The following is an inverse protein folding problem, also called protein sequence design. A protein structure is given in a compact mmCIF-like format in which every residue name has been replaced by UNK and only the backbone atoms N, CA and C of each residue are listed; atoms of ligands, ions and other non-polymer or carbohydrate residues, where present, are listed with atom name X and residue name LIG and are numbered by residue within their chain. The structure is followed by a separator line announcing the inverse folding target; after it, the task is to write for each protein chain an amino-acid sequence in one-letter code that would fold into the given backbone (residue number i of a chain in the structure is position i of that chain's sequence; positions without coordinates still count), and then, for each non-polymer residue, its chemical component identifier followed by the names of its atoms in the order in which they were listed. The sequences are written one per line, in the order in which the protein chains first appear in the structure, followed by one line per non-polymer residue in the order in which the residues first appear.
data_IF_363226349048
#
_entry.id   IF_363226349048
#
_cell.length_a   1.000
_cell.length_b   1.000
_cell.length_c   1.000
_cell.angle_alpha   90.00
_cell.angle_beta   90.00
_cell.angle_gamma   90.00
#
_symmetry.space_group_name_H-M   'P 1'
#
loop_
_entity.id
_entity.type
_entity.pdbx_description
1 polymer ?
#
# COMPACT_ATOMS: atom_id res chain seq x y z
N UNK A 1 -59.17 6.97 46.22
CA UNK A 1 -57.75 6.33 46.32
C UNK A 1 -56.78 6.52 45.51
N UNK A 2 -56.24 7.63 45.23
CA UNK A 2 -55.35 7.91 44.27
C UNK A 2 -54.14 7.19 43.79
N UNK A 3 -54.21 6.41 42.45
CA UNK A 3 -52.63 5.40 42.11
C UNK A 3 -51.40 6.28 42.04
N UNK A 4 -50.64 6.14 43.25
CA UNK A 4 -48.94 6.39 42.55
C UNK A 4 -48.81 5.84 41.57
N UNK A 5 -48.89 6.59 40.43
CA UNK A 5 -48.16 6.80 38.84
C UNK A 5 -46.24 6.03 39.56
N UNK A 6 -46.21 4.94 39.64
CA UNK A 6 -45.10 4.77 40.47
C UNK A 6 -43.66 5.87 39.51
N UNK A 7 -43.04 6.41 40.01
CA UNK A 7 -41.79 6.92 39.55
C UNK A 7 -41.01 5.93 38.70
N UNK A 8 -40.84 6.60 37.42
CA UNK A 8 -40.10 5.96 36.26
C UNK A 8 -38.56 6.47 37.23
N UNK A 9 -37.90 4.85 37.40
CA UNK A 9 -36.56 4.91 38.08
C UNK A 9 -35.16 5.71 36.77
N UNK A 10 -34.60 6.62 36.81
CA UNK A 10 -33.71 6.93 35.88
C UNK A 10 -32.47 6.22 34.96
N UNK A 11 -32.63 4.82 35.53
CA UNK A 11 -32.36 3.98 34.29
C UNK A 11 -32.73 3.71 34.02
N UNK A 12 -34.42 3.48 33.69
CA UNK A 12 -35.52 2.84 32.72
C UNK A 12 -35.70 4.91 32.22
N UNK A 13 -36.17 5.60 32.17
CA UNK A 13 -35.77 6.89 31.24
C UNK A 13 -34.60 7.05 30.67
N UNK A 14 -33.64 6.55 31.37
CA UNK A 14 -31.88 6.89 30.10
C UNK A 14 -32.28 5.53 28.89
N UNK A 15 -33.02 4.73 29.52
CA UNK A 15 -33.08 3.58 28.31
C UNK A 15 -34.11 3.81 27.10
N UNK A 16 -35.23 4.61 28.14
CA UNK A 16 -36.12 5.51 26.65
C UNK A 16 -35.39 6.36 25.53
N UNK A 17 -34.70 6.86 26.11
CA UNK A 17 -34.05 8.02 25.05
C UNK A 17 -32.74 7.08 24.58
N UNK A 18 -32.03 6.15 25.22
CA UNK A 18 -31.52 4.91 24.63
C UNK A 18 -31.85 4.55 23.18
N UNK A 19 -32.96 3.99 23.09
CA UNK A 19 -34.48 3.24 22.09
C UNK A 19 -34.56 4.52 21.31
N UNK A 20 -34.84 5.50 21.89
CA UNK A 20 -34.83 6.84 21.15
C UNK A 20 -34.27 7.00 20.19
N UNK A 21 -32.58 6.92 20.50
CA UNK A 21 -31.44 7.30 19.26
C UNK A 21 -31.09 8.68 19.94
N UNK A 22 -31.54 9.05 21.32
CA UNK A 22 -31.08 10.30 22.11
C UNK A 22 -29.77 9.52 23.29
N UNK A 23 -28.31 9.63 22.36
CA UNK A 23 -27.49 8.59 23.16
C UNK A 23 -27.10 9.47 24.49
N UNK A 24 -27.28 11.01 23.93
CA UNK A 24 -26.53 11.98 24.50
C UNK A 24 -27.24 12.59 26.11
N UNK A 25 -28.39 12.39 25.89
CA UNK A 25 -29.50 12.17 26.90
C UNK A 25 -29.66 10.90 27.71
N UNK A 26 -29.46 9.84 27.41
CA UNK A 26 -29.27 8.69 27.88
C UNK A 26 -28.07 8.50 29.03
N UNK A 27 -26.96 9.16 28.24
CA UNK A 27 -25.70 9.00 28.63
C UNK A 27 -25.56 9.85 30.12
N UNK A 28 -26.41 11.38 29.83
CA UNK A 28 -26.73 11.89 30.77
C UNK A 28 -27.44 11.43 32.68
N UNK A 29 -28.82 10.45 31.92
CA UNK A 29 -29.59 9.97 32.62
C UNK A 29 -28.89 8.52 33.50
N UNK A 30 -28.04 7.79 32.81
CA UNK A 30 -27.13 7.02 33.55
C UNK A 30 -26.30 7.64 34.21
N UNK A 31 -25.49 8.67 33.68
CA UNK A 31 -24.84 9.34 34.53
C UNK A 31 -25.20 9.92 36.64
N UNK A 32 -26.46 10.52 36.48
CA UNK A 32 -27.06 10.79 37.48
C UNK A 32 -27.72 9.41 37.82
N UNK A 33 -28.30 8.49 37.33
CA UNK A 33 -28.34 6.94 37.79
C UNK A 33 -26.93 6.53 38.89
N UNK A 34 -25.92 6.64 37.92
CA UNK A 34 -24.67 5.96 38.69
C UNK A 34 -24.20 6.83 40.05
N UNK A 35 -24.41 7.92 40.05
CA UNK A 35 -24.16 8.72 41.29
C UNK A 35 -25.34 8.48 42.77
N UNK A 36 -26.17 7.94 42.46
CA UNK A 36 -27.46 7.32 43.04
C UNK A 36 -27.12 5.77 43.90
N UNK A 37 -26.37 5.03 42.54
CA UNK A 37 -26.06 3.32 42.80
C UNK A 37 -24.94 3.59 41.93
N UNK A 38 -23.67 3.69 42.84
CA UNK A 38 -22.15 3.62 42.07
C UNK A 38 -21.90 2.40 42.07
N UNK A 39 -22.10 0.84 42.07
CA UNK A 39 -22.30 -0.40 42.87
C UNK A 39 -23.10 -0.95 41.47
N UNK A 40 -23.71 -0.33 40.73
CA UNK A 40 -24.46 -1.29 39.98
C UNK A 40 -24.09 -1.16 38.14
N UNK A 41 -23.59 -2.33 37.91
CA UNK A 41 -22.81 -2.63 36.63
C UNK A 41 -23.92 -2.49 35.52
N UNK A 42 -24.66 -2.74 35.98
CA UNK A 42 -26.10 -2.08 34.37
C UNK A 42 -26.02 -0.88 34.57
N UNK A 43 -25.96 0.00 34.99
CA UNK A 43 -25.86 1.17 34.75
C UNK A 43 -24.34 2.03 33.78
N UNK A 44 -23.58 1.14 34.47
CA UNK A 44 -21.62 1.68 33.24
C UNK A 44 -22.04 0.72 31.78
N UNK A 45 -22.98 -0.32 32.25
CA UNK A 45 -22.98 -0.88 30.58
C UNK A 45 -24.03 -0.33 29.62
N UNK A 46 -24.53 0.50 30.16
CA UNK A 46 -25.45 1.02 29.81
C UNK A 46 -24.92 2.33 28.86
N UNK A 47 -24.22 2.66 29.64
CA UNK A 47 -23.43 4.50 29.58
C UNK A 47 -22.68 3.99 28.56
N UNK A 48 -21.79 2.79 28.57
CA UNK A 48 -20.89 2.39 27.90
C UNK A 48 -21.37 1.87 26.30
N UNK A 49 -22.64 1.40 26.17
CA UNK A 49 -23.31 1.67 25.03
C UNK A 49 -23.86 2.99 24.71
N UNK A 50 -24.24 4.43 25.26
CA UNK A 50 -24.72 5.52 24.91
C UNK A 50 -23.09 5.85 23.94
N UNK A 51 -22.39 5.88 25.31
CA UNK A 51 -20.89 6.27 24.50
C UNK A 51 -20.64 5.44 23.50
N UNK A 52 -20.11 4.55 23.07
CA UNK A 52 -20.26 3.67 21.81
C UNK A 52 -21.12 4.71 20.58
N UNK A 53 -22.01 3.99 20.74
CA UNK A 53 -22.79 5.66 19.57
C UNK A 53 -22.40 6.70 19.58
N UNK A 54 -22.10 7.28 20.51
CA UNK A 54 -21.39 8.90 20.43
C UNK A 54 -19.93 9.24 20.44
N UNK A 55 -19.20 7.71 20.19
CA UNK A 55 -18.11 7.58 19.44
C UNK A 55 -16.97 7.89 20.44
N UNK A 56 -17.43 8.10 21.94
CA UNK A 56 -16.33 8.29 22.60
C UNK A 56 -16.06 7.24 23.26
N UNK A 57 -15.36 6.65 22.63
CA UNK A 57 -14.57 4.87 22.92
C UNK A 57 -13.79 5.03 24.04
N UNK A 58 -12.61 6.08 24.62
CA UNK A 58 -11.98 6.03 25.53
C UNK A 58 -13.09 5.63 26.94
N UNK A 59 -14.49 6.53 27.15
CA UNK A 59 -14.95 6.78 27.95
C UNK A 59 -15.99 5.45 27.94
N UNK A 60 -16.34 5.45 27.09
CA UNK A 60 -16.61 3.79 26.93
C UNK A 60 -16.09 2.66 27.29
N UNK A 61 -14.90 2.25 26.76
CA UNK A 61 -14.13 1.75 27.20
C UNK A 61 -13.86 1.18 28.72
N UNK A 62 -13.94 2.59 29.64
CA UNK A 62 -13.88 2.57 31.06
C UNK A 62 -15.09 2.65 31.68
N UNK A 63 -16.27 2.69 31.14
CA UNK A 63 -17.59 2.03 31.51
C UNK A 63 -17.53 0.46 31.13
N UNK A 64 -16.62 0.07 30.12
CA UNK A 64 -17.18 -1.37 30.09
C UNK A 64 -16.15 -2.37 31.50
N UNK A 65 -14.85 -1.47 31.39
CA UNK A 65 -14.09 -2.39 32.36
C UNK A 65 -14.87 -2.26 33.88
N UNK A 66 -15.51 -0.81 34.03
CA UNK A 66 -16.04 -0.66 35.18
C UNK A 66 -17.11 -1.87 35.68
N UNK A 67 -18.18 -1.90 34.72
CA UNK A 67 -19.04 -3.21 34.36
C UNK A 67 -18.30 -4.92 34.69
N UNK A 68 -17.46 -4.95 34.42
CA UNK A 68 -16.57 -6.45 34.61
C UNK A 68 -16.03 -6.25 35.82
N UNK A 69 -15.38 -4.73 36.63
CA UNK A 69 -15.18 -5.05 37.97
C UNK A 69 -16.39 -5.42 38.77
N UNK A 70 -17.09 -4.38 38.66
CA UNK A 70 -18.57 -4.60 39.21
C UNK A 70 -19.25 -6.22 39.37
N UNK A 71 -19.02 -6.81 38.33
CA UNK A 71 -19.39 -8.13 37.91
C UNK A 71 -18.74 -9.07 36.98
N UNK A 72 -17.69 -9.36 36.89
CA UNK A 72 -16.67 -10.74 36.51
C UNK A 72 -18.05 -11.45 35.71
N UNK A 73 -18.31 -12.12 36.10
CA UNK A 73 -19.34 -13.09 35.75
C UNK A 73 -20.31 -12.67 34.59
N UNK A 74 -20.35 -11.49 34.22
CA UNK A 74 -21.18 -10.81 33.67
C UNK A 74 -21.30 -10.54 31.95
N UNK A 75 -21.26 -11.95 31.37
CA UNK A 75 -21.02 -11.48 29.90
C UNK A 75 -21.29 -10.32 29.32
N UNK A 76 -22.82 -9.10 29.45
CA UNK A 76 -22.82 -8.35 28.73
C UNK A 76 -21.49 -7.18 29.12
N UNK A 77 -20.74 -7.23 30.34
CA UNK A 77 -19.34 -6.55 30.62
C UNK A 77 -18.67 -6.38 29.10
N UNK A 78 -18.26 -7.93 29.24
CA UNK A 78 -17.02 -8.52 28.21
C UNK A 78 -17.69 -8.35 26.72
N UNK A 79 -18.83 -8.44 26.24
CA UNK A 79 -19.35 -7.74 25.20
C UNK A 79 -19.45 -6.45 24.83
N UNK A 80 -19.45 -5.81 25.57
CA UNK A 80 -19.55 -4.20 25.75
C UNK A 80 -18.09 -3.58 24.79
N UNK A 81 -17.23 -4.69 25.92
CA UNK A 81 -15.36 -4.54 25.82
C UNK A 81 -14.95 -4.69 24.42
N UNK A 82 -15.51 -6.08 24.15
CA UNK A 82 -15.58 -5.96 22.58
C UNK A 82 -16.32 -5.33 21.59
N UNK A 83 -17.38 -5.02 21.56
CA UNK A 83 -18.29 -3.62 20.54
C UNK A 83 -16.92 -2.96 20.53
N UNK A 84 -16.65 -2.31 21.68
CA UNK A 84 -15.52 -0.81 21.85
C UNK A 84 -14.42 -0.97 21.40
N UNK A 85 -13.92 -2.06 21.40
CA UNK A 85 -12.33 -2.62 20.50
C UNK A 85 -12.23 -2.64 19.25
N UNK A 86 -13.72 -3.66 19.39
CA UNK A 86 -14.03 -3.91 17.48
C UNK A 86 -14.19 -2.02 17.34
N UNK A 87 -14.72 -1.37 17.76
CA UNK A 87 -15.05 0.38 16.95
C UNK A 87 -13.54 0.67 16.98
N UNK A 88 -12.67 1.03 17.67
CA UNK A 88 -11.18 1.24 18.01
C UNK A 88 -10.10 0.39 17.12
N UNK A 89 -10.72 -0.77 16.10
CA UNK A 89 -10.21 -1.49 15.19
C UNK A 89 -8.43 -2.24 16.05
N UNK A 90 -8.64 -2.87 16.97
CA UNK A 90 -8.16 -3.66 18.44
C UNK A 90 -8.86 -5.11 17.88
N UNK A 91 -8.68 -5.27 16.81
CA UNK A 91 -9.43 -6.74 16.66
C UNK A 91 -9.28 -7.97 17.14
N UNK A 92 -7.30 -8.20 18.16
CA UNK A 92 -7.78 -9.36 18.73
C UNK A 92 -7.60 -9.07 20.14
N UNK A 93 -7.72 -7.77 20.74
CA UNK A 93 -8.47 -7.73 21.86
C UNK A 93 -10.22 -7.99 21.96
N UNK A 94 -10.57 -7.21 21.15
CA UNK A 94 -12.25 -7.44 20.88
C UNK A 94 -11.91 -9.36 20.70
N UNK A 95 -11.76 -10.15 19.93
CA UNK A 95 -11.66 -11.13 20.08
C UNK A 95 -11.85 -11.83 21.19
N UNK A 96 -10.40 -11.73 22.30
CA UNK A 96 -10.10 -11.85 23.30
C UNK A 96 -11.48 -11.57 24.18
N UNK A 97 -12.13 -10.29 24.44
CA UNK A 97 -13.50 -9.83 24.89
C UNK A 97 -14.55 -10.44 24.58
N UNK A 98 -15.03 -11.02 23.50
CA UNK A 98 -15.69 -11.59 23.22
C UNK A 98 -15.85 -12.89 23.42
N UNK A 99 -14.50 -14.00 23.25
CA UNK A 99 -14.16 -15.55 23.98
C UNK A 99 -14.96 -15.22 25.08
N UNK A 100 -14.23 -14.62 26.04
CA UNK A 100 -14.64 -14.29 27.47
C UNK A 100 -16.29 -14.44 27.52
N UNK A 101 -16.73 -12.97 26.73
CA UNK A 101 -18.15 -12.63 26.91
C UNK A 101 -18.87 -14.28 26.60
N UNK A 102 -18.72 -15.02 25.34
CA UNK A 102 -19.15 -16.60 25.38
C UNK A 102 -18.69 -17.33 25.77
N UNK A 103 -17.66 -17.60 27.20
CA UNK A 103 -17.77 -18.18 28.12
C UNK A 103 -18.80 -18.29 29.49
N UNK A 104 -18.92 -17.23 29.74
CA UNK A 104 -20.11 -16.84 30.81
C UNK A 104 -21.45 -16.93 30.23
N UNK A 105 -21.89 -16.94 28.61
CA UNK A 105 -23.13 -17.02 28.55
C UNK A 105 -23.19 -18.08 26.69
N UNK A 106 -22.66 -19.53 26.38
CA UNK A 106 -22.01 -20.25 25.59
C UNK A 106 -23.02 -20.20 24.56
N UNK A 107 -24.45 -19.75 24.69
CA UNK A 107 -25.08 -20.11 23.63
C UNK A 107 -25.96 -18.23 23.30
N UNK A 108 -25.14 -17.14 23.45
CA UNK A 108 -25.11 -16.18 23.07
C UNK A 108 -24.82 -16.23 21.46
N UNK A 109 -25.81 -16.07 20.40
CA UNK A 109 -25.83 -16.28 19.07
C UNK A 109 -25.47 -14.65 18.19
N UNK A 110 -25.48 -13.53 19.53
CA UNK A 110 -24.90 -11.88 18.91
C UNK A 110 -23.73 -12.46 19.16
N UNK A 111 -22.99 -13.01 20.43
CA UNK A 111 -21.38 -12.67 20.79
C UNK A 111 -20.63 -13.85 19.68
N UNK A 112 -21.59 -15.13 19.41
CA UNK A 112 -21.08 -15.79 18.55
C UNK A 112 -20.84 -14.87 16.42
N UNK A 113 -21.66 -14.18 16.44
CA UNK A 113 -21.84 -13.31 14.95
C UNK A 113 -20.44 -12.42 15.56
N UNK A 114 -20.53 -11.83 16.19
CA UNK A 114 -19.24 -10.98 16.63
C UNK A 114 -17.80 -11.44 16.38
N UNK A 115 -17.53 -12.71 17.20
CA UNK A 115 -16.41 -13.43 16.43
C UNK A 115 -16.23 -13.76 15.69
N UNK A 116 -17.21 -14.12 14.71
CA UNK A 116 -16.78 -14.66 13.46
C UNK A 116 -16.85 -13.04 12.05
N UNK A 117 -17.51 -12.14 12.71
CA UNK A 117 -17.38 -11.03 11.73
C UNK A 117 -15.63 -10.40 12.18
N UNK A 118 -15.63 -10.32 13.72
CA UNK A 118 -14.26 -9.43 13.85
C UNK A 118 -13.02 -10.52 13.65
N UNK A 119 -13.08 -11.64 13.98
CA UNK A 119 -12.10 -12.89 13.07
C UNK A 119 -11.62 -12.63 11.59
N UNK A 120 -12.61 -12.27 10.75
CA UNK A 120 -12.84 -11.72 9.26
C UNK A 120 -12.02 -10.68 9.31
N UNK A 121 -12.59 -9.52 9.85
CA UNK A 121 -11.91 -7.99 10.11
C UNK A 121 -10.00 -8.35 10.34
N UNK A 122 -9.91 -9.49 11.66
CA UNK A 122 -8.62 -9.20 12.41
C UNK A 122 -7.60 -9.89 10.97
N UNK A 123 -8.51 -10.69 10.17
CA UNK A 123 -7.77 -11.55 8.73
C UNK A 123 -6.95 -10.71 7.38
N UNK A 124 -8.48 -9.63 7.65
CA UNK A 124 -8.36 -8.89 6.48
C UNK A 124 -7.05 -7.75 7.03
N UNK A 125 -7.34 -7.16 7.66
CA UNK A 125 -6.08 -6.01 8.50
C UNK A 125 -4.73 -6.81 8.42
N UNK A 126 -5.14 -7.95 9.29
CA UNK A 126 -3.31 -8.69 8.59
C UNK A 126 -2.92 -8.87 7.61
N UNK A 127 -4.18 -9.49 6.58
CA UNK A 127 -3.31 -9.67 5.23
C UNK A 127 -2.96 -8.23 4.42
N UNK A 128 -3.37 -6.90 4.47
CA UNK A 128 -3.58 -5.95 4.26
C UNK A 128 -2.49 -5.57 4.54
N UNK A 129 -1.66 -5.92 5.93
CA UNK A 129 -0.28 -5.37 6.63
C UNK A 129 1.07 -6.07 5.44
N UNK A 130 0.54 -7.22 5.49
CA UNK A 130 1.52 -8.10 4.86
C UNK A 130 1.95 -7.82 3.58
N UNK A 131 0.63 -7.67 2.50
CA UNK A 131 1.12 -6.39 1.20
C UNK A 131 1.71 -5.25 1.57
N UNK A 132 0.79 -4.53 2.01
CA UNK A 132 2.45 -3.41 2.62
C UNK A 132 3.73 -3.40 2.91
N UNK A 133 3.95 -4.32 4.05
CA UNK A 133 5.11 -4.75 3.94
C UNK A 133 5.53 -4.76 3.05
N UNK A 134 4.85 -6.00 2.10
CA UNK A 134 5.67 -6.33 0.56
C UNK A 134 6.53 -5.37 -0.54
N UNK A 135 5.06 -4.51 -0.33
CA UNK A 135 5.58 -2.86 -0.76
C UNK A 135 6.66 -2.30 -1.01
N UNK A 136 6.59 -2.26 0.40
CA UNK A 136 7.87 -1.37 1.67
C UNK A 136 9.14 -2.17 1.68
N UNK A 137 9.02 -3.35 0.80
CA UNK A 137 10.11 -4.07 0.62
C UNK A 137 11.26 -4.16 -0.59
N UNK A 138 10.50 -3.69 -1.51
CA UNK A 138 11.73 -3.40 -2.90
C UNK A 138 12.44 -2.21 -2.67
N UNK A 139 13.37 -2.40 -1.48
CA UNK A 139 14.09 -1.61 -1.82
C UNK A 139 15.30 -1.11 -2.54
N UNK A 140 15.14 -0.28 -3.97
CA UNK A 140 15.22 -0.30 -5.08
C UNK A 140 16.69 0.34 -4.81
N UNK A 141 17.53 1.15 -3.51
CA UNK A 141 18.30 1.59 -3.53
C UNK A 141 19.21 0.29 -3.23
N UNK A 142 18.71 -0.72 -2.15
CA UNK A 142 19.74 -1.63 -2.13
C UNK A 142 19.95 -2.66 -3.29
N UNK A 143 18.99 -2.38 -3.96
CA UNK A 143 18.98 -3.58 -4.90
C UNK A 143 20.13 -2.71 -5.85
N UNK A 144 20.38 -1.04 -6.10
CA UNK A 144 20.95 -0.89 -6.91
C UNK A 144 22.66 -0.85 -6.43
N UNK A 145 23.02 -0.78 -5.50
CA UNK A 145 24.41 -0.43 -4.61
C UNK A 145 25.42 -1.23 -5.73
N UNK A 146 25.71 -1.97 -6.30
CA UNK A 146 26.27 -2.40 -7.80
C UNK A 146 26.75 -1.41 -8.76
N UNK A 147 25.16 -0.98 -9.06
CA UNK A 147 25.50 0.06 -10.19
C UNK A 147 25.50 1.50 -9.76
N UNK A 148 25.10 1.33 -8.00
CA UNK A 148 25.98 3.00 -7.71
C UNK A 148 27.08 2.99 -7.56
N UNK A 149 28.28 2.27 -7.43
CA UNK A 149 29.56 1.60 -7.41
C UNK A 149 29.93 1.73 -8.44
N UNK A 150 29.63 1.54 -9.69
CA UNK A 150 29.73 1.39 -11.39
C UNK A 150 30.03 2.40 -11.72
N UNK A 151 28.33 3.60 -10.90
CA UNK A 151 28.44 4.96 -11.29
C UNK A 151 29.48 5.68 -10.76
N UNK A 152 30.11 5.23 -9.31
CA UNK A 152 31.02 6.41 -8.60
C UNK A 152 32.34 6.12 -9.31
N UNK A 153 32.38 4.94 -9.96
CA UNK A 153 33.76 5.01 -10.45
C UNK A 153 33.94 5.42 -12.11
N UNK A 154 32.86 4.94 -12.84
CA UNK A 154 32.89 5.88 -14.03
C UNK A 154 32.92 6.97 -14.49
N UNK A 155 31.90 8.03 -13.11
CA UNK A 155 31.49 9.34 -13.77
C UNK A 155 32.67 9.87 -12.38
N UNK A 156 33.44 9.55 -12.07
CA UNK A 156 34.27 9.62 -10.80
C UNK A 156 33.75 10.89 -9.83
N UNK A 157 34.61 11.93 -9.01
CA UNK A 157 34.22 12.20 -7.94
C UNK A 157 32.96 13.50 -7.95
N UNK A 158 32.56 13.70 -9.44
CA UNK A 158 31.36 14.75 -9.31
C UNK A 158 29.99 14.66 -8.98
N UNK A 159 29.45 15.30 -8.18
CA UNK A 159 28.15 15.35 -7.98
C UNK A 159 27.57 15.04 -9.01
N UNK A 160 27.53 15.15 -10.07
CA UNK A 160 26.64 14.86 -11.34
C UNK A 160 26.08 12.87 -11.34
N UNK A 161 26.55 12.15 -11.31
CA UNK A 161 26.23 10.81 -10.91
C UNK A 161 25.10 10.52 -9.56
N UNK A 162 25.35 11.30 -8.92
CA UNK A 162 24.18 11.29 -8.02
C UNK A 162 22.62 11.89 -7.78
N UNK A 163 22.93 12.65 -9.15
CA UNK A 163 21.85 12.73 -9.68
C UNK A 163 21.43 12.13 -10.80
N UNK A 164 21.94 11.17 -11.44
CA UNK A 164 21.75 10.02 -12.03
C UNK A 164 20.84 9.30 -11.54
N UNK A 165 21.60 8.75 -10.70
CA UNK A 165 21.27 7.89 -9.94
C UNK A 165 20.17 8.34 -9.26
N UNK A 166 19.36 8.93 -8.36
CA UNK A 166 18.74 9.26 -8.04
C UNK A 166 17.39 9.40 -9.14
N UNK A 167 17.72 9.86 -10.54
CA UNK A 167 16.49 9.82 -11.31
C UNK A 167 16.34 8.00 -11.57
N UNK A 168 17.24 7.20 -12.09
CA UNK A 168 16.98 5.69 -12.25
C UNK A 168 16.19 5.37 -10.66
N UNK A 169 16.63 5.29 -10.07
CA UNK A 169 15.31 5.57 -8.45
C UNK A 169 14.34 5.91 -8.74
N UNK A 170 13.81 7.21 -8.75
CA UNK A 170 12.80 7.75 -8.83
C UNK A 170 11.97 6.93 -9.88
N UNK A 171 12.55 6.88 -11.17
CA UNK A 171 11.95 6.22 -12.28
C UNK A 171 11.70 4.75 -12.01
N UNK A 172 12.36 4.06 -11.58
CA UNK A 172 11.94 2.97 -11.01
C UNK A 172 10.99 2.50 -10.08
N UNK A 173 10.67 3.57 -8.80
CA UNK A 173 9.64 3.53 -8.02
C UNK A 173 8.77 4.03 -8.52
N UNK A 174 8.49 4.79 -9.26
CA UNK A 174 6.81 5.30 -9.74
C UNK A 174 6.59 4.46 -10.31
N UNK A 175 7.02 3.31 -11.48
CA UNK A 175 7.01 2.32 -12.15
C UNK A 175 6.55 1.36 -10.97
N UNK A 176 7.34 0.99 -10.09
CA UNK A 176 6.92 -0.13 -9.33
C UNK A 176 5.06 0.51 -8.25
N UNK A 177 5.38 1.47 -8.20
CA UNK A 177 3.95 1.85 -7.50
C UNK A 177 2.96 2.21 -8.34
N UNK A 178 3.15 2.24 -9.82
CA UNK A 178 2.19 2.55 -10.82
C UNK A 178 1.49 1.34 -10.91
N UNK A 179 2.61 0.38 -11.03
CA UNK A 179 1.87 -1.44 -11.17
C UNK A 179 1.49 -1.97 -9.67
N UNK A 180 2.07 -1.44 -8.56
CA UNK A 180 1.14 -2.04 -7.47
C UNK A 180 0.03 -1.47 -7.41
N UNK A 181 -0.46 -0.06 -7.64
CA UNK A 181 -1.73 0.66 -7.62
C UNK A 181 -2.82 0.11 -8.95
N UNK A 182 -2.47 -0.21 -10.21
CA UNK A 182 -2.99 -0.58 -10.72
C UNK A 182 -3.11 -2.05 -12.12
N UNK A 183 -2.09 -2.98 -11.32
CA UNK A 183 -1.70 -3.96 -11.72
C UNK A 183 -1.01 -3.81 -13.67
N UNK A 184 -0.38 -1.82 -14.27
CA UNK A 184 0.11 -2.37 -14.99
C UNK A 184 1.49 -0.94 -15.25
N UNK A 185 1.69 -0.75 -16.26
CA UNK A 185 2.62 0.50 -16.28
C UNK A 185 2.87 0.80 -18.10
N UNK A 186 2.29 2.29 -18.05
CA UNK A 186 2.84 2.28 -19.87
C UNK A 186 4.32 2.06 -20.03
N UNK A 187 4.30 1.99 -21.23
CA UNK A 187 5.69 2.14 -21.90
C UNK A 187 6.04 3.21 -22.18
N UNK A 188 7.12 4.03 -21.36
CA UNK A 188 7.31 5.46 -21.47
C UNK A 188 8.92 5.52 -21.72
N UNK A 189 9.42 6.67 -22.09
CA UNK A 189 11.00 6.96 -22.06
C UNK A 189 11.02 7.81 -20.70
N UNK A 190 11.75 7.98 -20.11
CA UNK A 190 11.97 9.41 -19.25
C UNK A 190 13.28 9.90 -19.73
N UNK A 191 13.58 11.43 -19.66
CA UNK A 191 14.74 11.52 -19.81
C UNK A 191 15.03 12.96 -18.67
N UNK A 192 16.47 12.92 -18.56
CA UNK A 192 17.12 13.48 -17.40
C UNK A 192 17.65 14.46 -17.98
N UNK A 193 17.21 15.53 -18.39
CA UNK A 193 16.97 17.00 -19.57
C UNK A 193 17.89 17.73 -18.39
N UNK A 194 18.68 18.69 -19.22
CA UNK A 194 19.59 19.95 -18.50
C UNK A 194 18.63 21.03 -18.64
N UNK A 195 17.89 21.62 -17.36
CA UNK A 195 17.14 22.68 -17.29
C UNK A 195 17.57 23.82 -17.73
N UNK A 196 18.62 24.23 -17.87
CA UNK A 196 19.29 25.27 -18.29
C UNK A 196 19.57 25.40 -19.84
N UNK A 197 19.70 24.10 -20.60
CA UNK A 197 19.92 24.51 -22.14
C UNK A 197 18.50 23.85 -22.62
N UNK A 198 17.54 22.84 -21.83
CA UNK A 198 16.42 22.32 -23.11
C UNK A 198 15.44 23.51 -22.66
N UNK A 199 14.82 23.81 -23.88
CA UNK A 199 13.76 24.24 -23.80
C UNK A 199 11.84 23.19 -23.64
N UNK A 200 11.75 23.75 -22.41
CA UNK A 200 10.81 22.80 -21.79
C UNK A 200 9.33 23.06 -22.08
N UNK A 201 9.17 23.78 -22.93
CA UNK A 201 7.85 23.98 -23.64
C UNK A 201 7.50 23.01 -25.01
N UNK A 202 8.90 22.81 -25.64
CA UNK A 202 9.04 21.87 -26.43
C UNK A 202 9.17 20.54 -26.21
N UNK A 203 10.45 20.50 -25.34
CA UNK A 203 10.51 18.86 -24.86
C UNK A 203 10.13 18.58 -23.80
N UNK A 204 9.13 17.67 -23.22
CA UNK A 204 8.78 16.71 -22.02
C UNK A 204 10.05 16.55 -21.66
N UNK A 205 10.02 15.77 -20.16
CA UNK A 205 11.10 14.72 -19.77
C UNK A 205 10.31 13.33 -19.80
N UNK A 206 8.84 13.06 -20.67
CA UNK A 206 8.58 11.72 -20.58
C UNK A 206 7.43 11.91 -22.01
N UNK A 207 8.46 10.89 -22.43
CA UNK A 207 7.76 10.12 -23.83
C UNK A 207 7.01 8.98 -23.95
N UNK A 208 5.51 8.97 -24.59
CA UNK A 208 4.85 7.44 -24.38
C UNK A 208 5.37 6.94 -25.36
N UNK A 209 5.89 5.55 -25.49
CA UNK A 209 6.14 4.65 -26.73
C UNK A 209 5.16 2.69 -26.58
N UNK A 210 4.29 3.40 -26.58
CA UNK A 210 3.42 2.48 -26.52
C UNK A 210 3.04 1.29 -27.34
N UNK A 211 2.98 2.13 -28.59
CA UNK A 211 3.12 1.73 -29.84
C UNK A 211 4.42 0.92 -30.71
N UNK A 212 5.74 2.03 -30.01
CA UNK A 212 6.79 1.41 -30.35
C UNK A 212 7.09 -0.02 -30.60
N UNK A 213 6.16 -1.20 -30.05
CA UNK A 213 6.15 -2.22 -29.55
C UNK A 213 5.60 -3.13 -30.99
N UNK A 214 4.60 -2.45 -31.81
CA UNK A 214 4.02 -3.07 -32.44
C UNK A 214 4.03 -3.64 -33.63
N UNK A 215 5.42 -3.24 -34.48
CA UNK A 215 6.35 -3.88 -35.45
C UNK A 215 7.58 -3.69 -35.52
N UNK A 216 8.57 -4.08 -36.11
CA UNK A 216 10.26 -3.60 -36.50
C UNK A 216 10.63 -2.04 -36.92
N UNK A 217 8.78 -1.99 -37.81
CA UNK A 217 8.83 -0.63 -38.25
C UNK A 217 8.84 0.14 -37.24
N UNK A 218 8.19 0.12 -36.55
CA UNK A 218 7.44 1.09 -35.99
C UNK A 218 8.48 1.17 -35.04
N UNK A 219 9.27 0.14 -34.51
CA UNK A 219 9.82 0.11 -33.46
C UNK A 219 11.28 0.83 -33.67
N UNK A 220 12.23 0.63 -34.82
CA UNK A 220 13.12 1.44 -35.30
C UNK A 220 12.72 3.00 -35.82
N UNK A 221 11.64 2.79 -35.92
CA UNK A 221 11.33 4.66 -36.31
C UNK A 221 11.54 5.27 -35.18
N UNK A 222 10.57 4.64 -34.01
CA UNK A 222 10.37 4.92 -32.44
C UNK A 222 12.16 5.62 -32.18
N UNK A 223 12.65 4.43 -32.21
CA UNK A 223 14.11 4.62 -31.91
C UNK A 223 14.87 5.98 -32.52
N UNK A 224 14.57 6.27 -34.24
CA UNK A 224 15.35 7.27 -34.30
C UNK A 224 14.99 8.79 -33.58
N UNK A 225 13.36 8.18 -33.55
CA UNK A 225 12.98 9.70 -32.78
C UNK A 225 13.41 10.40 -31.46
N UNK A 226 13.36 8.85 -30.99
CA UNK A 226 13.97 9.08 -29.15
C UNK A 226 15.66 9.21 -29.26
N UNK A 227 16.42 8.60 -30.17
CA UNK A 227 17.71 9.39 -30.22
C UNK A 227 17.82 11.07 -30.95
N UNK A 228 17.51 11.62 -31.29
CA UNK A 228 17.08 13.00 -31.79
C UNK A 228 16.70 14.01 -30.82
N UNK A 229 15.48 13.10 -30.06
CA UNK A 229 15.02 13.72 -29.15
C UNK A 229 15.87 14.02 -28.06
N UNK A 230 16.65 13.01 -27.62
CA UNK A 230 17.89 13.32 -26.60
C UNK A 230 19.04 14.02 -26.82
N UNK A 231 19.28 14.19 -28.08
CA UNK A 231 20.15 15.27 -28.53
C UNK A 231 19.83 16.59 -28.53
N UNK A 232 18.52 16.76 -29.17
CA UNK A 232 17.71 18.25 -29.22
C UNK A 232 17.53 18.49 -27.74
N UNK A 233 17.14 17.70 -27.07
CA UNK A 233 16.90 17.82 -25.29
C UNK A 233 17.84 18.34 -24.53
N UNK A 234 19.06 17.96 -24.99
CA UNK A 234 20.08 18.05 -24.04
C UNK A 234 20.85 17.40 -22.88
N UNK A 235 19.86 15.88 -23.02
CA UNK A 235 19.67 14.59 -22.38
C UNK A 235 21.01 14.12 -21.51
N UNK A 236 20.85 13.87 -20.32
CA UNK A 236 22.24 13.40 -19.53
C UNK A 236 22.22 11.95 -19.87
N UNK A 237 21.02 11.75 -19.85
CA UNK A 237 20.74 10.17 -19.43
C UNK A 237 19.29 9.67 -19.77
N UNK A 238 19.02 8.75 -20.28
CA UNK A 238 17.43 7.97 -20.00
C UNK A 238 17.22 6.98 -19.14
N UNK A 239 15.80 6.57 -19.30
CA UNK A 239 15.22 5.20 -18.78
C UNK A 239 13.93 5.09 -19.28
N UNK A 240 14.37 3.64 -19.98
CA UNK A 240 12.72 3.20 -20.50
C UNK A 240 12.32 2.46 -19.47
N UNK A 241 11.06 2.45 -19.61
CA UNK A 241 10.41 1.03 -18.32
C UNK A 241 8.67 1.32 -19.56
N UNK A 242 8.97 -0.20 -19.79
CA UNK A 242 7.95 -1.12 -21.04
C UNK A 242 7.70 -2.36 -20.00
N UNK A 243 6.57 -2.26 -20.24
CA UNK A 243 5.54 -3.94 -19.37
C UNK A 243 5.86 -4.89 -20.47
N UNK A 244 6.44 -5.76 -19.84
CA UNK A 244 6.96 -7.29 -20.34
C UNK A 244 5.63 -8.00 -21.57
N UNK A 245 4.30 -7.64 -21.39
CA UNK A 245 3.00 -7.65 -21.98
C UNK A 245 3.00 -7.53 -23.39
N UNK A 246 3.67 -6.08 -23.35
CA UNK A 246 3.56 -5.56 -25.30
C UNK A 246 4.69 -5.94 -26.30
N UNK A 247 5.68 -6.54 -25.26
CA UNK A 247 7.07 -6.59 -25.86
C UNK A 247 6.79 -8.17 -26.42
N UNK A 248 5.97 -8.12 -27.97
CA UNK A 248 5.51 -9.43 -28.40
C UNK A 248 6.64 -9.73 -29.10
N UNK A 249 7.59 -9.40 -29.69
CA UNK A 249 8.36 -10.25 -31.08
C UNK A 249 9.86 -9.50 -30.65
N UNK A 250 11.08 -10.37 -31.31
CA UNK A 250 12.35 -10.35 -30.67
C UNK A 250 12.79 -9.43 -31.67
N UNK A 251 13.73 -8.24 -30.97
CA UNK A 251 15.07 -6.98 -31.63
C UNK A 251 16.13 -7.78 -31.55
N UNK A 252 16.76 -9.02 -32.06
CA UNK A 252 17.89 -9.55 -32.31
C UNK A 252 18.64 -9.97 -31.12
N UNK A 253 18.51 -11.67 -31.07
CA UNK A 253 19.35 -12.14 -30.14
C UNK A 253 20.28 -12.80 -31.15
N UNK A 254 21.64 -12.11 -31.22
CA UNK A 254 22.98 -12.47 -31.85
C UNK A 254 23.85 -13.10 -30.71
N UNK A 255 22.96 -14.67 -30.67
CA UNK A 255 23.82 -15.70 -30.41
C UNK A 255 22.97 -16.86 -30.40
N UNK A 256 23.45 -18.45 -30.69
CA UNK A 256 22.96 -19.34 -30.85
C UNK A 256 23.28 -19.52 -29.31
N UNK A 257 22.33 -19.96 -28.74
CA UNK A 257 22.32 -20.31 -27.05
C UNK A 257 20.51 -20.11 -26.71
N UNK A 258 20.28 -21.14 -25.74
CA UNK A 258 18.79 -21.59 -25.11
C UNK A 258 17.88 -19.77 -24.92
N UNK A 259 17.65 -19.61 -25.90
CA UNK A 259 16.84 -18.00 -26.28
C UNK A 259 15.29 -18.27 -24.75
N UNK A 260 15.37 -18.17 -24.14
CA UNK A 260 14.33 -18.17 -23.14
C UNK A 260 14.43 -16.72 -22.41
N UNK A 261 13.25 -15.55 -22.22
CA UNK A 261 13.64 -14.96 -21.09
C UNK A 261 13.62 -15.78 -19.24
N UNK A 262 14.68 -15.60 -19.03
CA UNK A 262 15.10 -16.06 -18.13
C UNK A 262 13.59 -16.03 -17.07
N UNK A 263 12.96 -14.82 -17.44
CA UNK A 263 11.65 -14.62 -16.86
C UNK A 263 10.21 -15.15 -17.32
N UNK A 264 10.47 -16.17 -18.63
CA UNK A 264 9.34 -16.54 -19.53
C UNK A 264 8.13 -16.40 -18.65
N UNK A 265 8.01 -16.82 -17.62
CA UNK A 265 6.95 -17.58 -17.10
C UNK A 265 6.34 -16.21 -16.41
N UNK A 266 7.17 -14.94 -15.45
CA UNK A 266 6.91 -14.59 -14.55
C UNK A 266 6.23 -12.92 -15.29
N UNK A 267 5.21 -12.22 -14.68
CA UNK A 267 4.98 -11.12 -15.72
C UNK A 267 5.72 -9.84 -14.61
N UNK A 268 5.79 -9.18 -15.21
CA UNK A 268 6.47 -7.69 -14.76
C UNK A 268 7.30 -6.43 -15.89
N UNK A 269 7.47 -5.83 -15.62
CA UNK A 269 8.40 -4.81 -17.01
C UNK A 269 9.86 -4.68 -16.46
N UNK A 270 9.84 -3.93 -17.62
CA UNK A 270 11.64 -4.11 -17.78
C UNK A 270 12.03 -2.22 -17.80
N UNK A 271 13.10 -2.34 -17.01
CA UNK A 271 13.74 -1.08 -17.11
C UNK A 271 15.16 -1.02 -17.74
N UNK A 272 15.02 -0.18 -18.42
CA UNK A 272 16.53 0.00 -19.32
C UNK A 272 17.06 1.64 -18.92
N UNK A 273 18.00 1.66 -18.24
CA UNK A 273 19.21 2.54 -18.11
C UNK A 273 20.10 3.05 -19.57
N UNK A 274 19.82 4.18 -19.69
CA UNK A 274 20.90 4.50 -20.76
C UNK A 274 21.96 5.77 -20.46
N UNK A 275 23.19 6.30 -20.35
CA UNK A 275 24.18 7.71 -20.73
C UNK A 275 25.26 7.26 -21.61
N UNK A 276 25.77 8.29 -21.74
CA UNK A 276 27.11 8.43 -22.87
C UNK A 276 27.87 7.13 -22.32
N UNK A 277 27.86 6.71 -20.85
CA UNK A 277 28.79 6.11 -20.08
C UNK A 277 28.54 4.82 -19.65
N UNK A 278 27.37 4.32 -19.33
CA UNK A 278 26.91 3.32 -18.86
C UNK A 278 25.09 2.60 -19.61
N UNK A 279 25.16 1.27 -19.55
CA UNK A 279 24.15 1.18 -19.80
C UNK A 279 23.41 -0.06 -18.59
N UNK A 280 22.72 0.01 -18.42
CA UNK A 280 21.93 -1.01 -17.85
C UNK A 280 20.43 -1.92 -18.36
N UNK A 281 20.42 -3.02 -17.73
CA UNK A 281 18.83 -3.53 -17.87
C UNK A 281 18.26 -3.83 -16.65
N UNK A 282 17.53 -4.12 -16.27
CA UNK A 282 16.53 -4.82 -14.94
C UNK A 282 15.36 -5.18 -16.16
N UNK A 283 14.99 -6.42 -15.22
CA UNK A 283 13.31 -6.84 -14.84
C UNK A 283 13.08 -6.69 -14.13
N UNK A 284 11.60 -5.38 -13.26
CA UNK A 284 11.50 -6.29 -12.10
C UNK A 284 10.00 -7.08 -12.37
N UNK A 285 10.12 -8.14 -11.94
CA UNK A 285 9.40 -9.52 -11.98
C UNK A 285 7.73 -8.98 -11.24
N UNK A 286 6.53 -9.50 -11.66
CA UNK A 286 5.55 -9.38 -10.41
C UNK A 286 4.92 -10.79 -10.41
N UNK A 287 4.32 -10.95 -8.99
CA UNK A 287 3.47 -12.09 -8.89
C UNK A 287 2.50 -11.70 -8.39
N UNK A 288 1.31 -12.78 -8.28
CA UNK A 288 0.56 -12.81 -7.82
C UNK A 288 0.04 -13.04 -6.68
N UNK A 289 -0.01 -12.44 -5.20
CA UNK A 289 0.48 -12.89 -3.73
C UNK A 289 -1.42 -12.67 -3.25
N UNK A 290 -1.84 -13.33 -3.00
CA UNK A 290 -3.27 -13.07 -2.22
C UNK A 290 -3.68 -12.22 -2.79
N UNK A 291 -4.48 -12.35 -4.22
CA UNK A 291 -5.63 -11.47 -4.93
C UNK A 291 -4.77 -10.28 -5.18
N UNK A 292 -3.27 -9.96 -5.17
CA UNK A 292 -2.55 -8.49 -5.25
C UNK A 292 -1.41 -9.22 -6.66
N UNK A 293 -0.98 -8.17 -7.24
CA UNK A 293 0.11 -8.03 -8.06
C UNK A 293 0.70 -7.48 -7.54
N UNK A 294 1.65 -7.82 -7.09
CA UNK A 294 3.06 -7.19 -6.52
C UNK A 294 4.34 -7.40 -7.20
N UNK A 295 5.30 -6.30 -7.17
CA UNK A 295 6.61 -6.49 -7.96
C UNK A 295 7.65 -7.37 -6.86
N UNK A 296 8.41 -7.59 -7.55
CA UNK A 296 9.37 -8.42 -6.62
C UNK A 296 11.05 -7.26 -7.13
N UNK A 297 11.84 -7.61 -6.45
CA UNK A 297 13.43 -6.82 -6.38
C UNK A 297 13.54 -6.72 -7.56
N UNK A 298 14.27 -5.81 -8.07
CA UNK A 298 14.85 -5.73 -9.34
C UNK A 298 15.69 -6.90 -10.51
N UNK A 299 15.65 -7.89 -11.24
CA UNK A 299 16.72 -8.37 -11.54
C UNK A 299 17.36 -8.11 -12.36
N UNK A 300 19.04 -8.03 -12.45
CA UNK A 300 20.02 -7.28 -13.52
C UNK A 300 19.64 -8.44 -14.77
N UNK A 301 20.03 -7.98 -16.10
CA UNK A 301 19.59 -8.94 -17.05
C UNK A 301 21.05 -8.01 -18.19
N UNK A 302 21.73 -9.37 -18.27
CA UNK A 302 22.65 -9.17 -19.46
C UNK A 302 22.02 -7.98 -20.93
N UNK A 303 22.49 -6.44 -21.04
CA UNK A 303 21.89 -5.92 -22.04
C UNK A 303 22.33 -6.09 -23.18
N UNK A 304 23.68 -6.81 -23.49
CA UNK A 304 23.79 -6.99 -24.45
C UNK A 304 23.08 -8.35 -25.65
N UNK A 305 22.44 -9.17 -24.43
CA UNK A 305 21.72 -10.14 -25.20
C UNK A 305 20.27 -9.64 -25.35
N UNK A 306 20.06 -8.59 -24.27
CA UNK A 306 18.78 -8.21 -24.20
C UNK A 306 17.94 -7.23 -24.48
N UNK A 307 18.55 -6.56 -24.86
CA UNK A 307 18.21 -5.08 -25.37
C UNK A 307 16.69 -4.63 -25.15
N UNK A 308 15.94 -3.74 -25.10
CA UNK A 308 14.64 -3.57 -25.64
C UNK A 308 14.97 -2.02 -26.63
N UNK A 309 15.82 -1.38 -26.43
CA UNK A 309 15.76 -0.40 -27.00
C UNK A 309 17.24 -0.19 -27.36
N UNK A 310 18.10 0.04 -28.90
CA UNK A 310 18.99 0.39 -29.17
C UNK A 310 19.76 1.40 -28.46
N UNK A 311 21.30 1.83 -28.46
CA UNK A 311 22.03 2.79 -27.55
C UNK A 311 21.26 4.29 -28.26
N UNK A 312 20.79 4.81 -27.69
CA UNK A 312 20.37 6.33 -27.82
C UNK A 312 21.15 7.48 -27.95
N UNK A 313 22.38 7.34 -26.54
CA UNK A 313 23.61 8.12 -26.42
C UNK A 313 24.61 7.99 -27.61
N UNK A 314 25.53 8.71 -27.87
CA UNK A 314 26.61 8.21 -28.50
C UNK A 314 27.66 8.08 -27.28
N UNK A 315 28.56 6.74 -27.53
CA UNK A 315 29.30 6.50 -26.08
C UNK A 315 30.75 7.06 -26.52
N UNK A 316 30.76 7.55 -25.02
CA UNK A 316 32.16 8.09 -24.65
C UNK A 316 32.73 7.48 -24.23
N UNK A 317 34.09 6.76 -24.78
CA UNK A 317 35.12 6.26 -23.96
C UNK A 317 35.31 6.81 -22.99
N UNK A 318 35.61 5.92 -21.89
CA UNK A 318 36.25 6.71 -20.61
C UNK A 318 37.90 6.97 -21.15
N UNK A 319 38.44 7.97 -21.09
CA UNK A 319 39.69 7.96 -21.29
C UNK A 319 40.65 7.54 -19.80
N UNK A 320 41.26 6.41 -20.65
CA UNK A 320 42.40 5.53 -19.68
C UNK A 320 43.02 6.30 -18.74
#
# INVERSE_FOLDING_TARGET
MAAEAEEMSLKDKGNEFFKAGNYLKAAALYTQAIKQDPSNPTLFSNRAAAFLHLVKLNKALADAETTISLNPQWEKGYFRKGCILEAMEQYDDALSAFQTALQYNPQSAEVSRKIKRVSQLAKDKKRAQEVENIRSNVDMVQHLDEFKSEMSEKYGAEECWKHVFSFVVETMETAVKSWHETSKVDAKVYFLLDKEKTDTEKYAPIVNVDKAFESPHTHGSCFQFLRQYADDSFSSAACLVAPKSIISYPQVWRGQGLRKWRHSQQDGFFVQFESPLLRKLWFIPSSNEKGKTLCRDPEVLDISAHEVFPRLFKEKLSNS
#
